data_IF_157082222183
#
_entry.id   IF_157082222183
#
_cell.length_a   1.000
_cell.length_b   1.000
_cell.length_c   1.000
_cell.angle_alpha   90.00
_cell.angle_beta   90.00
_cell.angle_gamma   90.00
#
_symmetry.space_group_name_H-M   'P 1'
#
loop_
_entity.id
_entity.type
_entity.pdbx_description
1 polymer ?
#
# COMPACT_ATOMS: atom_id res chain seq x y z
N UNK A 1 0.97 4.62 9.00
CA UNK A 1 1.98 4.51 7.88
C UNK A 1 3.51 4.70 7.54
N UNK A 2 4.34 6.04 8.56
CA UNK A 2 5.44 5.77 8.35
C UNK A 2 6.20 4.70 9.07
N UNK A 3 5.57 3.95 9.68
CA UNK A 3 6.18 2.60 10.20
C UNK A 3 6.21 1.34 9.58
N UNK A 4 5.56 1.27 8.40
CA UNK A 4 4.66 0.17 7.19
C UNK A 4 5.79 0.25 6.65
N UNK A 5 6.96 0.81 6.32
CA UNK A 5 8.42 1.02 5.29
C UNK A 5 9.29 1.48 6.30
N UNK A 6 9.50 0.58 6.92
CA UNK A 6 10.68 1.15 7.94
C UNK A 6 11.71 -0.22 6.78
N UNK A 7 13.41 0.51 7.05
CA UNK A 7 14.17 -0.17 6.48
C UNK A 7 14.28 -1.76 7.37
N UNK A 8 14.27 -1.78 8.81
CA UNK A 8 14.31 -2.27 9.67
C UNK A 8 12.86 -3.57 9.82
N UNK A 9 12.66 -4.59 9.18
CA UNK A 9 11.85 -5.73 8.93
C UNK A 9 11.39 -5.86 10.62
N UNK A 10 11.70 -5.68 11.62
CA UNK A 10 11.24 -5.98 12.88
C UNK A 10 10.55 -4.72 13.04
N UNK A 11 11.43 -3.47 12.94
CA UNK A 11 10.31 -2.74 13.53
C UNK A 11 8.84 -2.08 12.72
N UNK A 12 8.45 -2.86 11.34
CA UNK A 12 7.23 -2.91 10.87
C UNK A 12 6.40 -3.69 11.84
N UNK A 13 5.02 -2.83 11.49
CA UNK A 13 3.71 -3.50 12.81
C UNK A 13 3.65 -4.56 11.96
N UNK A 14 2.84 -5.77 12.84
CA UNK A 14 2.71 -7.11 11.88
C UNK A 14 1.30 -6.58 11.58
N UNK A 15 0.39 -7.24 10.62
CA UNK A 15 -0.63 -6.88 10.30
C UNK A 15 -1.77 -7.24 11.64
N UNK A 16 -1.82 -7.99 12.31
CA UNK A 16 -2.67 -7.33 13.40
C UNK A 16 -2.48 -6.49 14.38
N UNK A 17 -1.64 -6.02 14.41
CA UNK A 17 -1.00 -4.32 15.17
C UNK A 17 -1.47 -3.61 14.15
N UNK A 18 -1.24 -3.20 12.89
CA UNK A 18 -1.77 -2.96 12.23
C UNK A 18 -3.20 -2.42 12.05
N UNK A 19 -4.34 -3.80 11.85
CA UNK A 19 -5.54 -3.83 11.86
C UNK A 19 -6.13 -3.04 13.55
N UNK A 20 -5.66 -3.76 14.49
CA UNK A 20 -6.01 -2.91 15.63
C UNK A 20 -5.93 -1.31 15.68
N UNK A 21 -5.05 -0.74 14.63
CA UNK A 21 -4.92 0.74 14.96
C UNK A 21 -5.72 1.22 13.73
N UNK A 22 -6.31 0.38 13.06
CA UNK A 22 -6.81 1.07 11.85
C UNK A 22 -8.78 0.76 12.56
N UNK A 23 -9.01 -0.32 13.22
CA UNK A 23 -9.92 -0.22 14.15
C UNK A 23 -10.11 0.57 15.26
N UNK A 24 -9.16 1.37 16.28
CA UNK A 24 -8.87 2.20 16.58
C UNK A 24 -9.80 3.27 16.33
N UNK A 25 -8.30 3.79 15.06
CA UNK A 25 -9.31 5.02 14.28
C UNK A 25 -10.76 5.07 13.67
N UNK A 26 -10.90 4.29 13.35
CA UNK A 26 -12.54 3.60 12.98
C UNK A 26 -13.39 3.76 13.76
N UNK A 27 -13.18 3.73 15.27
CA UNK A 27 -14.09 3.84 16.06
C UNK A 27 -14.26 5.05 16.85
N UNK A 28 -12.61 5.93 16.98
CA UNK A 28 -12.90 7.05 17.05
C UNK A 28 -13.61 7.91 15.92
N UNK A 29 -13.53 7.83 14.56
CA UNK A 29 -14.01 8.08 13.68
C UNK A 29 -15.93 8.52 14.02
N UNK A 30 -15.99 6.70 14.44
CA UNK A 30 -17.66 6.89 14.62
C UNK A 30 -18.11 7.16 15.64
N UNK A 31 -17.13 7.62 16.77
CA UNK A 31 -17.60 8.27 18.26
C UNK A 31 -17.44 9.51 17.76
N UNK A 32 -17.27 10.28 16.81
CA UNK A 32 -17.14 11.63 16.60
C UNK A 32 -18.69 12.49 15.78
N UNK A 33 -19.17 13.58 16.62
CA UNK A 33 -19.86 14.20 16.52
C UNK A 33 -19.89 14.83 15.00
N UNK A 34 -21.05 14.86 14.34
CA UNK A 34 -21.78 15.01 13.10
C UNK A 34 -21.90 16.23 12.67
N UNK A 35 -21.69 16.93 13.91
CA UNK A 35 -21.36 18.85 14.13
C UNK A 35 -20.09 19.25 13.23
N UNK A 36 -18.83 18.26 14.23
CA UNK A 36 -17.52 17.95 13.64
C UNK A 36 -17.24 17.87 12.02
N UNK A 37 -17.71 16.56 11.88
CA UNK A 37 -17.77 16.55 10.51
C UNK A 37 -18.53 17.58 9.27
N UNK A 38 -19.20 17.89 9.68
CA UNK A 38 -20.48 19.76 9.23
C UNK A 38 -18.88 20.55 9.28
N UNK A 39 -18.39 21.02 10.05
CA UNK A 39 -17.36 22.21 10.10
C UNK A 39 -16.19 21.63 9.74
N UNK A 40 -15.53 20.50 9.11
CA UNK A 40 -14.37 20.13 7.98
C UNK A 40 -14.83 19.95 6.63
N UNK A 41 -16.74 19.49 6.64
CA UNK A 41 -17.20 19.88 5.28
C UNK A 41 -17.26 21.30 4.91
N UNK A 42 -17.80 21.76 5.57
CA UNK A 42 -17.78 23.31 5.11
C UNK A 42 -16.43 24.06 5.21
N UNK A 43 -15.40 23.56 5.67
CA UNK A 43 -13.74 24.00 6.01
C UNK A 43 -13.63 23.57 4.39
N UNK A 44 -13.61 22.15 4.01
CA UNK A 44 -13.66 21.69 2.90
C UNK A 44 -14.66 22.02 0.96
N UNK A 45 -15.52 22.59 1.72
CA UNK A 45 -16.29 23.82 0.86
C UNK A 45 -16.13 24.73 -0.08
N UNK A 46 -14.42 24.42 -0.49
CA UNK A 46 -13.45 25.38 -1.74
C UNK A 46 -13.57 24.41 -2.72
N UNK A 47 -14.55 23.33 -3.17
CA UNK A 47 -14.62 22.74 -4.31
C UNK A 47 -16.01 22.31 -4.47
N UNK A 48 -16.95 23.62 -4.55
CA UNK A 48 -17.98 23.39 -5.58
C UNK A 48 -17.76 23.66 -6.85
N UNK A 49 -16.69 22.47 -7.38
CA UNK A 49 -17.06 21.77 -8.69
C UNK A 49 -18.05 21.29 -9.00
N UNK A 50 -19.30 20.74 -9.24
CA UNK A 50 -20.07 20.32 -10.11
C UNK A 50 -19.73 18.70 -10.38
N UNK A 51 -20.58 18.11 -9.80
CA UNK A 51 -20.14 16.74 -9.76
C UNK A 51 -20.74 16.39 -11.55
N UNK A 52 -19.69 16.38 -11.99
CA UNK A 52 -19.67 15.66 -13.56
C UNK A 52 -18.97 14.50 -13.19
N UNK A 53 -19.65 13.21 -12.81
CA UNK A 53 -19.78 11.67 -12.61
C UNK A 53 -19.32 10.98 -13.73
N UNK A 54 -18.28 11.39 -14.65
CA UNK A 54 -18.21 10.61 -16.41
C UNK A 54 -16.99 11.31 -16.70
N UNK A 55 -15.66 11.86 -15.83
CA UNK A 55 -14.64 11.92 -15.81
C UNK A 55 -13.76 10.54 -14.84
N UNK A 56 -13.76 9.72 -15.32
CA UNK A 56 -13.00 8.87 -14.56
C UNK A 56 -11.54 8.65 -14.28
N UNK A 57 -11.07 9.77 -14.52
CA UNK A 57 -9.35 10.25 -14.60
C UNK A 57 -9.13 11.50 -14.30
N UNK A 58 -9.31 11.86 -12.74
CA UNK A 58 -8.54 13.13 -11.98
C UNK A 58 -7.25 12.47 -11.89
N UNK A 59 -6.55 12.37 -13.20
CA UNK A 59 -4.94 12.52 -13.23
C UNK A 59 -4.57 13.52 -12.41
N UNK A 60 -4.50 13.81 -11.67
CA UNK A 60 -3.50 14.98 -10.63
C UNK A 60 -1.68 15.02 -10.88
N UNK A 61 -1.77 14.16 -11.79
CA UNK A 61 -0.31 13.81 -12.13
C UNK A 61 -0.30 14.35 -13.86
N UNK A 62 1.31 14.91 -14.10
CA UNK A 62 1.34 14.82 -15.80
C UNK A 62 1.58 13.53 -16.58
N UNK A 63 0.83 12.95 -17.34
CA UNK A 63 1.07 12.02 -18.45
C UNK A 63 2.30 12.39 -19.28
N UNK A 64 3.55 11.77 -19.22
CA UNK A 64 4.51 11.52 -19.61
C UNK A 64 4.04 10.53 -21.19
N UNK A 65 4.61 10.71 -21.92
CA UNK A 65 4.82 9.96 -23.37
C UNK A 65 5.89 9.79 -23.24
N UNK A 66 6.55 8.59 -22.98
CA UNK A 66 8.00 7.93 -23.52
C UNK A 66 7.89 7.53 -25.31
N UNK A 67 8.40 8.90 -26.19
CA UNK A 67 8.52 8.31 -27.40
C UNK A 67 9.90 7.84 -27.26
N UNK A 68 10.04 6.80 -28.15
CA UNK A 68 11.68 5.97 -28.91
C UNK A 68 12.11 5.60 -27.30
N UNK A 69 11.17 4.50 -26.87
CA UNK A 69 11.75 3.43 -26.30
C UNK A 69 12.82 2.47 -26.48
N UNK A 70 13.82 1.93 -25.84
CA UNK A 70 15.17 1.12 -26.34
C UNK A 70 14.23 -0.40 -26.97
N UNK A 71 14.76 -1.00 -27.92
CA UNK A 71 14.23 -2.27 -27.82
C UNK A 71 13.87 -3.41 -27.31
N UNK A 72 13.24 -3.71 -26.71
CA UNK A 72 13.01 -4.67 -25.40
C UNK A 72 14.33 -5.61 -25.50
N UNK A 73 15.50 -5.57 -25.11
CA UNK A 73 16.50 -6.24 -24.55
C UNK A 73 16.16 -7.45 -23.32
N UNK A 74 16.64 -9.00 -23.64
CA UNK A 74 16.66 -9.82 -22.38
C UNK A 74 18.00 -9.48 -21.96
N UNK A 75 18.17 -9.55 -20.48
CA UNK A 75 19.21 -9.41 -19.75
C UNK A 75 20.55 -10.31 -20.15
N UNK A 76 21.44 -10.30 -20.05
CA UNK A 76 23.06 -10.86 -20.44
C UNK A 76 23.18 -11.58 -19.61
N UNK A 77 23.88 -13.16 -19.63
CA UNK A 77 24.00 -13.85 -17.97
C UNK A 77 25.01 -13.76 -16.90
N UNK A 78 25.99 -12.12 -17.65
CA UNK A 78 26.60 -11.72 -16.70
C UNK A 78 26.02 -10.29 -15.80
N UNK A 79 24.90 -10.06 -16.86
CA UNK A 79 24.02 -8.87 -15.68
C UNK A 79 22.43 -9.24 -14.80
N UNK A 80 22.96 -10.74 -15.01
CA UNK A 80 21.59 -11.69 -14.14
C UNK A 80 22.83 -11.47 -12.99
N UNK A 81 24.22 -12.38 -12.97
CA UNK A 81 24.73 -12.77 -12.28
C UNK A 81 25.29 -11.77 -11.00
N UNK A 82 25.10 -10.61 -10.90
CA UNK A 82 24.95 -9.71 -10.30
C UNK A 82 23.67 -9.62 -9.11
N UNK A 83 22.34 -10.47 -9.55
CA UNK A 83 21.28 -10.71 -9.09
C UNK A 83 20.66 -11.71 -8.58
N UNK A 84 22.04 -12.85 -8.70
CA UNK A 84 21.53 -13.99 -8.11
C UNK A 84 22.10 -13.87 -6.38
N UNK A 85 22.49 -12.52 -5.85
CA UNK A 85 23.08 -11.99 -4.79
C UNK A 85 22.00 -12.68 -3.54
N UNK A 86 22.26 -14.04 -2.97
CA UNK A 86 21.86 -14.95 -1.63
C UNK A 86 20.29 -15.73 -2.17
N UNK A 87 20.62 -16.69 -1.98
CA UNK A 87 20.09 -17.89 -1.33
C UNK A 87 19.73 -17.30 -0.05
N UNK A 88 18.47 -16.86 -0.10
CA UNK A 88 17.87 -16.25 1.24
C UNK A 88 17.66 -17.93 2.23
N UNK A 89 18.07 -18.14 3.18
CA UNK A 89 18.16 -19.75 3.88
C UNK A 89 16.08 -19.75 4.77
N UNK A 90 15.62 -19.11 3.78
CA UNK A 90 14.29 -19.73 4.41
C UNK A 90 13.73 -20.80 4.07
N UNK A 91 13.94 -21.62 5.44
CA UNK A 91 13.41 -23.10 5.89
C UNK A 91 11.93 -22.98 5.15
N UNK A 92 11.83 -23.28 4.25
CA UNK A 92 10.18 -23.44 3.88
C UNK A 92 9.90 -24.86 4.63
N UNK A 93 8.99 -24.46 5.65
CA UNK A 93 8.64 -26.09 5.83
C UNK A 93 7.70 -26.97 5.56
N UNK A 94 8.27 -27.89 5.20
CA UNK A 94 6.62 -29.06 4.11
C UNK A 94 5.64 -28.79 4.71
N UNK A 95 4.89 -28.93 3.94
CA UNK A 95 3.20 -28.47 3.80
C UNK A 95 2.47 -29.65 4.85
N UNK A 96 3.30 -30.24 5.44
CA UNK A 96 3.08 -31.65 6.25
C UNK A 96 2.78 -31.32 7.68
N UNK A 97 3.34 -29.90 8.41
CA UNK A 97 2.86 -29.41 9.69
C UNK A 97 1.71 -28.67 9.78
N UNK A 98 1.19 -28.05 8.42
CA UNK A 98 -0.06 -27.08 8.72
C UNK A 98 -1.11 -28.03 9.28
N UNK A 99 -1.35 -29.04 9.14
CA UNK A 99 -2.43 -30.13 9.43
C UNK A 99 -2.95 -30.23 10.73
N UNK A 100 -2.09 -29.67 11.55
CA UNK A 100 -2.40 -30.18 13.49
C UNK A 100 -2.56 -29.05 13.86
N UNK A 101 -3.04 -27.95 14.04
CA UNK A 101 -3.56 -26.97 15.28
C UNK A 101 -5.53 -27.08 14.47
N UNK A 102 -6.23 -27.94 14.97
CA UNK A 102 -7.37 -27.34 15.54
C UNK A 102 -7.74 -28.90 16.90
N UNK A 103 -7.56 -28.29 17.80
CA UNK A 103 -8.62 -29.18 18.94
C UNK A 103 -8.73 -28.09 20.09
#
# INVERSE_FOLDING_TARGET
MKECWDADPLKRPDAYAFWERMKRFNLDYQNMTDELFKSEIDNLEMNKIEENYTSSRLFTSKIHNFANLPEPKNATEEEQEGFHSKLYDFNIPNNSEIANHQK
#
